data_IF_686079068892
#
_entry.id   IF_686079068892
#
_cell.length_a   1.000
_cell.length_b   1.000
_cell.length_c   1.000
_cell.angle_alpha   90.00
_cell.angle_beta   90.00
_cell.angle_gamma   90.00
#
_symmetry.space_group_name_H-M   'P 1'
#
loop_
_entity.id
_entity.type
_entity.pdbx_description
1 polymer ?
#
# COMPACT_ATOMS: atom_id res chain seq x y z
N UNK A 1 21.19 -6.53 -3.48
CA UNK A 1 22.37 -5.90 -3.42
C UNK A 1 23.23 -5.97 -4.70
N UNK A 2 23.52 -4.99 -5.68
CA UNK A 2 24.68 -5.39 -6.17
C UNK A 2 26.07 -4.20 -5.61
N UNK A 3 26.84 -5.00 -5.32
CA UNK A 3 27.92 -4.31 -4.79
C UNK A 3 28.50 -3.41 -6.08
N UNK A 4 29.70 -1.81 -5.59
CA UNK A 4 30.28 -1.23 -6.25
C UNK A 4 30.96 -0.59 -5.97
N UNK A 5 31.95 0.14 -5.84
CA UNK A 5 32.86 1.52 -4.93
C UNK A 5 32.32 2.76 -4.86
N UNK A 6 31.47 3.41 -5.75
CA UNK A 6 30.70 4.47 -5.52
C UNK A 6 29.87 4.21 -3.83
N UNK A 7 28.99 5.46 -4.38
CA UNK A 7 27.87 5.84 -3.29
C UNK A 7 26.80 4.75 -3.14
N UNK A 8 26.39 4.39 -1.68
CA UNK A 8 25.32 3.73 -1.67
C UNK A 8 23.94 4.38 -1.81
N UNK A 9 23.69 3.63 -2.54
CA UNK A 9 21.95 3.85 -3.23
C UNK A 9 21.07 3.11 -2.49
N UNK A 10 19.87 3.48 -1.80
CA UNK A 10 19.08 2.59 -1.77
C UNK A 10 17.88 2.83 -2.37
N UNK A 11 16.76 1.94 -3.12
CA UNK A 11 16.03 2.00 -3.64
C UNK A 11 14.96 1.17 -2.81
N UNK A 12 13.69 1.49 -2.71
CA UNK A 12 12.82 1.05 -2.20
C UNK A 12 10.77 1.43 -2.37
N UNK A 13 10.44 0.12 -1.67
CA UNK A 13 9.44 -0.08 -2.13
C UNK A 13 8.96 -1.00 -1.05
N UNK A 14 7.05 -1.06 -0.91
CA UNK A 14 6.70 -1.70 0.08
C UNK A 14 6.10 -3.17 -0.18
N UNK A 15 5.81 -4.11 0.61
CA UNK A 15 5.47 -5.15 -0.19
C UNK A 15 4.30 -5.46 1.17
N UNK A 16 4.16 -4.70 2.35
CA UNK A 16 2.62 -4.92 2.91
C UNK A 16 1.64 -4.36 2.41
N UNK A 17 0.10 -4.49 2.33
CA UNK A 17 -1.21 -4.10 2.20
C UNK A 17 -1.61 -3.53 3.14
N UNK A 18 -3.09 -2.84 3.02
CA UNK A 18 -3.82 -2.89 4.26
C UNK A 18 -4.81 -3.49 4.87
N UNK A 19 -5.25 -3.98 5.69
CA UNK A 19 -5.56 -5.15 6.23
C UNK A 19 -6.59 -4.47 7.64
N UNK A 20 -7.04 -5.61 8.34
CA UNK A 20 -7.97 -5.42 9.62
C UNK A 20 -7.60 -6.08 10.43
N UNK A 21 -7.39 -6.51 11.80
CA UNK A 21 -6.86 -7.17 13.17
C UNK A 21 -7.95 -7.62 14.23
N UNK A 22 -8.46 -8.91 14.13
CA UNK A 22 -9.83 -9.04 14.69
C UNK A 22 -9.05 -8.78 16.36
N UNK A 23 -9.98 -8.11 17.35
CA UNK A 23 -9.69 -7.40 18.44
C UNK A 23 -10.34 -7.99 19.66
N UNK A 24 -11.86 -8.40 18.99
CA UNK A 24 -12.16 -9.13 19.89
C UNK A 24 -13.45 -9.70 18.92
N UNK A 25 -13.80 -10.98 19.30
CA UNK A 25 -15.53 -12.26 19.32
C UNK A 25 -16.25 -11.67 19.94
N UNK A 26 -17.15 -11.23 19.55
CA UNK A 26 -18.72 -11.32 20.41
C UNK A 26 -19.21 -12.61 20.56
N UNK A 27 -20.63 -12.64 21.48
CA UNK A 27 -20.78 -14.02 22.21
C UNK A 27 -21.76 -14.48 20.66
N UNK A 28 -22.18 -13.78 19.82
CA UNK A 28 -22.74 -14.24 18.64
C UNK A 28 -21.99 -15.24 17.50
N UNK A 29 -20.57 -14.93 17.63
CA UNK A 29 -19.32 -15.38 16.80
C UNK A 29 -19.02 -13.64 15.83
N UNK A 30 -19.40 -12.44 15.76
CA UNK A 30 -18.98 -11.93 15.30
C UNK A 30 -17.69 -10.98 15.48
N UNK A 31 -17.03 -11.19 14.46
CA UNK A 31 -15.62 -10.78 15.22
C UNK A 31 -15.16 -8.58 14.80
N UNK A 32 -15.06 -8.40 15.94
CA UNK A 32 -15.00 -6.53 15.96
C UNK A 32 -13.41 -6.49 15.46
N UNK A 33 -13.20 -5.52 14.59
CA UNK A 33 -11.53 -5.39 14.60
C UNK A 33 -10.97 -4.18 14.42
N UNK A 34 -9.42 -3.71 14.56
CA UNK A 34 -9.06 -2.85 14.23
C UNK A 34 -8.31 -2.77 12.64
N UNK A 35 -7.98 -1.45 12.19
CA UNK A 35 -7.37 -1.59 11.14
C UNK A 35 -6.27 -1.51 10.84
N UNK A 36 -5.78 -2.22 10.04
CA UNK A 36 -3.82 -1.71 9.38
C UNK A 36 -4.35 -0.91 8.12
N UNK A 37 -3.29 0.21 8.65
CA UNK A 37 -2.90 0.78 7.24
C UNK A 37 -3.96 1.50 7.44
N UNK A 38 -4.24 2.24 6.05
CA UNK A 38 -5.41 3.28 5.57
C UNK A 38 -6.69 3.10 5.32
N UNK A 39 -7.14 1.72 6.06
CA UNK A 39 -8.22 1.22 5.86
C UNK A 39 -9.84 2.52 5.89
N UNK A 40 -10.77 2.84 4.87
CA UNK A 40 -11.43 3.47 4.84
C UNK A 40 -13.07 2.76 5.06
N UNK A 41 -13.79 3.25 6.22
CA UNK A 41 -14.74 2.14 6.35
C UNK A 41 -15.90 1.99 5.12
N UNK A 42 -15.95 3.19 4.60
CA UNK A 42 -16.69 2.94 3.58
C UNK A 42 -16.61 2.02 2.42
N UNK A 43 -15.81 2.32 2.00
CA UNK A 43 -14.89 1.26 1.38
C UNK A 43 -15.16 -0.67 1.87
N UNK A 44 -15.20 -0.70 2.87
CA UNK A 44 -15.24 -1.70 3.61
C UNK A 44 -16.38 -2.47 3.24
N UNK A 45 -17.44 -2.09 3.58
CA UNK A 45 -18.86 -2.47 3.62
C UNK A 45 -19.00 -3.30 2.75
N UNK A 46 -19.66 -4.76 2.54
CA UNK A 46 -19.94 -6.39 1.99
C UNK A 46 -18.42 -6.66 1.22
N UNK A 47 -17.04 -5.83 1.71
CA UNK A 47 -15.90 -6.22 1.00
C UNK A 47 -15.87 -8.10 1.92
N UNK A 48 -15.60 -8.95 1.02
CA UNK A 48 -14.26 -10.05 2.22
C UNK A 48 -13.45 -9.84 2.27
N UNK A 49 -12.97 -10.36 3.14
CA UNK A 49 -11.80 -10.99 4.07
C UNK A 49 -11.34 -12.33 4.05
N UNK A 50 -9.77 -11.92 3.60
CA UNK A 50 -9.32 -13.68 3.66
C UNK A 50 -8.33 -13.12 4.89
N UNK A 51 -8.31 -14.54 5.84
CA UNK A 51 -7.57 -14.46 7.04
C UNK A 51 -6.30 -15.24 6.75
N UNK A 52 -4.99 -15.58 7.45
CA UNK A 52 -4.21 -16.32 7.43
C UNK A 52 -4.00 -17.96 6.43
N UNK A 53 -4.94 -18.49 7.57
CA UNK A 53 -5.35 -19.89 6.49
C UNK A 53 -6.39 -19.93 6.25
N UNK A 54 -6.48 -19.29 5.19
CA UNK A 54 -7.63 -19.19 4.18
C UNK A 54 -9.11 -18.74 4.46
N UNK A 55 -9.20 -18.85 5.61
CA UNK A 55 -10.95 -18.47 5.95
C UNK A 55 -10.95 -17.40 5.55
N UNK A 56 -12.27 -17.36 4.94
CA UNK A 56 -13.14 -15.95 4.50
C UNK A 56 -14.44 -15.55 5.26
N UNK A 57 -14.14 -14.12 5.55
CA UNK A 57 -15.27 -13.82 6.30
C UNK A 57 -15.93 -12.12 5.20
N UNK A 58 -17.13 -11.56 6.04
CA UNK A 58 -17.48 -10.90 5.10
C UNK A 58 -17.81 -9.23 5.81
N UNK A 59 -17.51 -7.81 5.82
CA UNK A 59 -17.32 -7.13 6.62
C UNK A 59 -18.96 -6.52 6.56
N UNK A 60 -19.93 -6.14 7.32
CA UNK A 60 -20.85 -5.95 7.95
C UNK A 60 -21.14 -4.69 8.75
N UNK A 61 -21.88 -3.69 8.81
CA UNK A 61 -22.21 -2.89 9.52
C UNK A 61 -23.50 -2.73 10.86
N UNK A 62 -23.09 -2.55 11.63
CA UNK A 62 -24.18 -2.31 12.85
C UNK A 62 -24.92 -1.11 12.42
N UNK A 63 -26.41 -1.31 11.66
CA UNK A 63 -27.40 -0.09 11.39
C UNK A 63 -28.18 0.04 12.23
N UNK A 64 -28.50 1.48 13.08
CA UNK A 64 -29.71 1.71 14.08
C UNK A 64 -29.80 2.32 13.07
N UNK A 65 -31.48 2.63 13.30
CA UNK A 65 -32.18 3.02 12.49
C UNK A 65 -32.34 3.96 12.26
N UNK A 66 -31.70 5.18 13.06
CA UNK A 66 -31.29 6.92 13.50
C UNK A 66 -30.35 6.99 12.55
N UNK A 67 -29.06 6.17 11.97
CA UNK A 67 -28.04 6.80 11.36
C UNK A 67 -27.94 5.92 9.92
N UNK A 68 -28.55 5.53 9.15
CA UNK A 68 -29.30 5.21 8.08
C UNK A 68 -28.47 6.28 6.94
N UNK A 69 -28.41 7.52 7.40
CA UNK A 69 -27.28 8.59 6.26
C UNK A 69 -26.36 8.64 7.07
N UNK A 70 -25.78 8.42 8.20
CA UNK A 70 -24.54 8.55 8.53
C UNK A 70 -23.10 7.57 7.71
N UNK A 71 -22.35 8.05 7.74
CA UNK A 71 -20.88 7.81 7.28
C UNK A 71 -20.48 6.86 8.80
N UNK A 72 -20.47 5.43 8.66
CA UNK A 72 -20.07 4.76 9.80
C UNK A 72 -18.85 4.40 10.15
N UNK A 73 -18.52 4.48 11.40
CA UNK A 73 -17.33 4.59 12.53
C UNK A 73 -17.05 3.11 12.16
N UNK A 74 -15.29 2.86 11.95
CA UNK A 74 -14.88 1.85 12.18
C UNK A 74 -15.23 0.69 13.08
N UNK A 75 -15.73 1.28 14.51
CA UNK A 75 -15.92 0.44 15.71
C UNK A 75 -17.55 -0.28 15.41
N UNK A 76 -18.10 0.39 14.46
CA UNK A 76 -19.40 -0.26 14.13
C UNK A 76 -19.42 -1.68 12.80
N UNK A 77 -18.60 -1.54 12.40
CA UNK A 77 -18.44 -2.88 11.38
C UNK A 77 -17.76 -4.06 12.59
N UNK A 78 -17.68 -5.07 11.59
CA UNK A 78 -17.71 -6.25 12.30
C UNK A 78 -17.30 -7.69 10.98
N UNK A 79 -16.61 -8.43 11.19
CA UNK A 79 -16.35 -9.45 10.18
C UNK A 79 -16.91 -10.63 10.54
N UNK A 80 -18.04 -11.11 9.46
CA UNK A 80 -19.07 -12.39 9.92
C UNK A 80 -18.12 -12.80 8.95
N UNK A 81 -17.85 -14.02 10.24
CA UNK A 81 -17.10 -15.46 9.44
C UNK A 81 -17.91 -16.66 9.94
N UNK A 82 -19.37 -16.58 9.88
CA UNK A 82 -19.89 -17.80 10.03
C UNK A 82 -19.91 -18.87 11.12
N UNK A 83 -19.59 -18.03 12.50
CA UNK A 83 -20.01 -18.50 13.71
C UNK A 83 -21.09 -18.21 13.97
N UNK A 84 -21.56 -18.99 14.85
CA UNK A 84 -22.77 -18.89 15.27
C UNK A 84 -23.16 -18.34 17.19
N UNK A 85 -21.47 -18.82 17.50
CA UNK A 85 -21.44 -18.50 18.91
C UNK A 85 -19.52 -17.89 19.11
N UNK A 86 -18.96 -17.31 20.37
CA UNK A 86 -17.67 -17.18 20.52
C UNK A 86 -17.10 -18.55 20.54
N UNK A 87 -17.68 -19.63 20.79
CA UNK A 87 -16.73 -20.80 21.40
C UNK A 87 -16.74 -21.49 19.98
N UNK A 88 -17.04 -21.51 18.89
CA UNK A 88 -17.15 -22.09 17.58
C UNK A 88 -16.60 -20.74 16.45
N UNK A 89 -16.16 -20.01 17.25
CA UNK A 89 -15.11 -18.61 15.92
C UNK A 89 -13.92 -19.42 15.38
N UNK A 90 -14.11 -19.63 14.01
CA UNK A 90 -12.97 -19.67 13.33
C UNK A 90 -11.64 -18.85 13.70
N UNK A 91 -11.85 -17.64 13.86
CA UNK A 91 -10.72 -16.42 14.13
C UNK A 91 -10.83 -16.47 15.70
N UNK A 92 -10.12 -15.60 16.20
CA UNK A 92 -8.86 -15.17 17.03
C UNK A 92 -8.97 -13.93 17.33
N UNK A 93 -8.42 -13.30 18.74
CA UNK A 93 -8.35 -11.94 18.75
C UNK A 93 -6.72 -12.26 18.49
N UNK A 94 -6.30 -11.16 17.66
CA UNK A 94 -4.83 -11.47 16.88
C UNK A 94 -4.90 -11.44 15.65
N UNK A 95 -5.69 -12.05 14.87
CA UNK A 95 -5.96 -13.08 13.46
C UNK A 95 -5.54 -11.65 12.73
N UNK A 96 -4.83 -11.41 11.86
CA UNK A 96 -4.66 -10.06 10.46
C UNK A 96 -6.06 -11.03 9.43
N UNK A 97 -6.41 -10.11 8.81
CA UNK A 97 -6.55 -10.43 7.34
C UNK A 97 -6.77 -9.33 6.50
N UNK A 98 -6.80 -10.07 5.06
CA UNK A 98 -6.44 -9.07 3.88
C UNK A 98 -7.91 -8.87 3.35
N UNK A 99 -8.31 -7.69 2.38
CA UNK A 99 -9.22 -7.38 1.49
C UNK A 99 -9.09 -8.65 0.32
N UNK A 100 -9.97 -9.48 -0.12
CA UNK A 100 -10.39 -10.70 -1.01
C UNK A 100 -10.71 -9.42 -2.24
N UNK A 101 -9.51 -8.80 -3.26
CA UNK A 101 -10.25 -8.26 -4.64
C UNK A 101 -9.50 -9.17 -5.67
N UNK A 102 -9.37 -9.91 -6.48
CA UNK A 102 -9.12 -10.34 -7.72
C UNK A 102 -8.64 -9.59 -8.89
N UNK A 103 -7.12 -9.69 -8.98
CA UNK A 103 -6.74 -9.04 -10.24
C UNK A 103 -7.70 -9.20 -11.52
N UNK A 104 -7.66 -8.32 -12.25
CA UNK A 104 -8.07 -7.97 -12.96
C UNK A 104 -7.79 -6.79 -14.67
N UNK A 105 -7.86 -7.27 -16.07
CA UNK A 105 -7.06 -6.72 -16.57
C UNK A 105 -8.33 -5.54 -17.49
N UNK A 106 -8.44 -4.71 -17.75
CA UNK A 106 -9.61 -4.06 -18.25
C UNK A 106 -9.51 -2.96 -19.13
N UNK A 107 -9.72 -3.04 -20.86
CA UNK A 107 -9.06 -2.33 -21.67
C UNK A 107 -7.17 -1.94 -21.05
N UNK A 108 -7.17 -0.83 -21.09
CA UNK A 108 -5.52 -0.41 -20.79
C UNK A 108 -5.46 -0.37 -19.15
N UNK A 109 -6.49 -0.69 -18.30
CA UNK A 109 -6.28 -0.66 -16.82
C UNK A 109 -6.16 -1.90 -16.40
N UNK A 110 -4.96 -2.15 -15.21
CA UNK A 110 -4.81 -2.86 -14.29
C UNK A 110 -5.75 -2.95 -13.02
N UNK A 111 -6.13 -3.98 -12.32
CA UNK A 111 -6.98 -3.53 -11.10
C UNK A 111 -6.32 -4.70 -10.20
N UNK A 112 -6.62 -4.77 -9.16
CA UNK A 112 -5.74 -5.79 -7.98
C UNK A 112 -5.73 -5.12 -6.63
N UNK A 113 -5.80 -5.80 -5.64
CA UNK A 113 -5.07 -5.37 -4.44
C UNK A 113 -4.02 -5.31 -4.08
N UNK A 114 -3.52 -4.45 -3.04
CA UNK A 114 -2.41 -4.22 -2.80
C UNK A 114 -1.73 -3.23 -4.58
N UNK A 115 -2.00 -3.22 -4.96
CA UNK A 115 -1.58 -2.18 -6.23
C UNK A 115 -0.15 -1.19 -5.71
N UNK A 116 -0.89 -0.55 -4.43
CA UNK A 116 -0.25 -0.36 -3.27
C UNK A 116 0.27 -1.21 -2.31
N UNK A 117 1.46 -1.17 -2.11
CA UNK A 117 3.09 -0.98 -3.14
C UNK A 117 3.59 -2.13 -3.89
N UNK A 118 2.67 -3.22 -4.09
CA UNK A 118 3.28 -4.27 -5.05
C UNK A 118 3.75 -3.73 -6.42
N UNK A 119 3.38 -3.10 -6.93
CA UNK A 119 3.53 -2.29 -8.50
C UNK A 119 5.02 -1.71 -8.47
N UNK A 120 4.92 -0.58 -7.20
CA UNK A 120 6.41 -0.24 -6.78
C UNK A 120 7.71 -1.53 -6.63
N UNK A 121 7.18 -2.70 -6.12
CA UNK A 121 8.08 -3.58 -6.16
C UNK A 121 8.32 -4.42 -7.23
N UNK A 122 7.01 -4.28 -8.11
CA UNK A 122 7.47 -5.12 -9.46
C UNK A 122 8.88 -4.18 -10.63
N UNK A 123 8.20 -2.87 -10.18
CA UNK A 123 8.79 -1.65 -11.02
C UNK A 123 10.76 -2.04 -10.83
N UNK A 124 11.21 -2.17 -8.98
CA UNK A 124 12.07 -2.49 -8.53
C UNK A 124 13.30 -3.86 -9.11
N UNK A 125 11.73 -4.85 -9.32
CA UNK A 125 12.27 -5.70 -9.62
C UNK A 125 13.16 -6.10 -11.23
N UNK A 126 12.34 -5.40 -12.16
CA UNK A 126 12.40 -5.47 -13.43
C UNK A 126 13.58 -4.36 -13.82
N UNK A 127 13.82 -3.32 -12.91
CA UNK A 127 14.98 -2.55 -12.39
C UNK A 127 16.42 -3.19 -12.27
N UNK A 128 15.98 -4.43 -11.71
CA UNK A 128 17.27 -5.58 -11.25
C UNK A 128 17.63 -6.14 -12.09
N UNK A 129 16.47 -6.50 -12.83
CA UNK A 129 16.43 -7.48 -14.51
C UNK A 129 17.43 -6.11 -15.60
N UNK A 130 17.35 -5.84 -15.54
CA UNK A 130 17.62 -4.21 -16.75
C UNK A 130 19.25 -3.94 -16.27
N UNK A 131 19.39 -3.98 -15.51
CA UNK A 131 20.58 -3.19 -14.82
C UNK A 131 21.93 -4.48 -14.88
N UNK A 132 22.41 -4.10 -15.64
CA UNK A 132 23.52 -5.06 -15.99
C UNK A 132 24.88 -4.61 -15.22
N UNK A 133 25.15 -3.79 -14.97
CA UNK A 133 26.13 -2.83 -14.03
C UNK A 133 25.83 -1.82 -13.64
N UNK A 134 26.61 -1.59 -12.45
CA UNK A 134 26.76 -0.29 -11.69
C UNK A 134 27.99 -0.06 -10.93
N UNK A 135 28.49 1.63 -11.02
CA UNK A 135 29.59 1.69 -10.09
C UNK A 135 29.38 1.89 -8.72
N UNK A 136 27.72 1.98 -8.43
CA UNK A 136 27.52 2.33 -6.93
C UNK A 136 27.16 0.86 -6.31
N UNK A 137 27.18 1.34 -5.13
CA UNK A 137 26.76 0.02 -3.73
C UNK A 137 25.09 0.20 -3.75
N UNK A 138 24.46 -0.67 -4.99
CA UNK A 138 23.06 -1.14 -4.46
C UNK A 138 22.13 -1.58 -3.78
N UNK A 139 21.69 -0.75 -3.13
CA UNK A 139 21.03 -1.40 -1.92
C UNK A 139 18.97 -1.67 -2.93
N UNK A 140 18.49 -2.23 -3.05
CA UNK A 140 17.63 -3.15 -3.40
C UNK A 140 16.40 -3.37 -2.21
N UNK A 141 15.54 -2.74 -1.55
CA UNK A 141 14.69 -3.16 -0.33
C UNK A 141 13.17 -3.36 -0.65
N UNK A 142 12.65 -4.69 -0.48
CA UNK A 142 11.08 -4.57 -0.38
C UNK A 142 10.83 -4.34 1.12
N UNK A 143 10.17 -3.15 1.70
CA UNK A 143 9.80 -2.52 3.29
C UNK A 143 8.47 -3.55 3.50
N UNK A 144 8.32 -3.87 4.88
CA UNK A 144 7.43 -3.91 5.31
C UNK A 144 7.09 -3.31 6.52
N UNK A 145 5.98 -3.42 6.83
CA UNK A 145 5.03 -2.23 7.96
C UNK A 145 4.89 -0.73 7.46
N UNK A 146 4.94 -0.50 5.93
CA UNK A 146 5.11 1.24 5.27
C UNK A 146 3.53 1.42 5.74
N UNK A 147 2.31 0.42 5.95
CA UNK A 147 1.65 0.79 5.68
C UNK A 147 0.65 1.57 7.26
N UNK A 148 1.72 1.39 8.47
CA UNK A 148 1.63 1.46 9.56
C UNK A 148 2.68 2.68 10.43
N UNK A 149 3.47 2.91 9.57
CA UNK A 149 4.18 4.25 9.80
C UNK A 149 5.61 4.34 9.48
N UNK A 150 6.09 3.94 7.87
CA UNK A 150 7.17 3.01 7.39
C UNK A 150 8.38 2.68 8.29
N UNK A 151 8.00 1.49 8.92
CA UNK A 151 8.75 1.17 9.83
C UNK A 151 9.82 0.28 9.26
N UNK A 152 9.78 -0.49 8.13
CA UNK A 152 10.66 -1.11 7.63
C UNK A 152 11.57 -0.12 6.51
N UNK A 153 10.92 0.67 5.61
CA UNK A 153 12.06 1.56 5.45
C UNK A 153 13.20 2.22 6.71
N UNK A 154 12.83 2.68 7.50
CA UNK A 154 13.47 2.97 8.44
C UNK A 154 14.65 2.57 9.16
N UNK A 155 13.98 1.41 9.27
CA UNK A 155 15.29 0.26 10.03
C UNK A 155 16.03 -0.16 9.22
N UNK A 156 15.43 -0.22 7.43
CA UNK A 156 16.48 -0.24 6.56
C UNK A 156 17.50 0.76 6.13
N UNK A 157 17.28 1.94 5.84
CA UNK A 157 17.56 2.68 6.20
C UNK A 157 18.88 3.35 6.87
N UNK A 158 18.28 2.80 7.77
CA UNK A 158 19.53 2.97 9.40
C UNK A 158 20.54 1.91 9.52
N UNK A 159 19.95 0.29 9.10
CA UNK A 159 21.07 -0.44 9.08
C UNK A 159 22.11 0.07 7.83
N UNK A 160 21.73 0.72 6.76
CA UNK A 160 22.38 0.46 4.97
C UNK A 160 22.80 1.77 5.33
N UNK A 161 22.87 2.88 5.82
CA UNK A 161 23.29 4.26 5.95
C UNK A 161 23.59 4.50 4.57
N UNK A 162 23.16 4.60 3.49
CA UNK A 162 22.78 5.32 2.02
C UNK A 162 23.09 6.79 2.14
N UNK A 163 24.15 7.30 1.13
CA UNK A 163 24.13 8.42 0.71
C UNK A 163 22.93 8.58 -0.25
N UNK A 164 22.11 7.85 -0.61
CA UNK A 164 21.28 8.38 -1.47
C UNK A 164 19.43 7.74 -1.51
N UNK A 165 18.69 7.39 -1.25
CA UNK A 165 17.71 6.77 -1.18
C UNK A 165 16.63 7.53 -2.31
N UNK A 166 15.99 6.82 -2.82
CA UNK A 166 14.94 6.53 -3.62
C UNK A 166 13.69 5.83 -3.29
N UNK A 167 12.25 6.63 -3.07
CA UNK A 167 11.05 5.52 -2.49
C UNK A 167 10.86 5.88 -3.58
N UNK A 168 10.18 4.01 -4.25
CA UNK A 168 9.03 3.94 -5.35
C UNK A 168 7.98 3.62 -4.72
N UNK A 169 6.79 4.30 -4.84
CA UNK A 169 5.55 4.29 -4.22
C UNK A 169 4.47 4.59 -4.96
N UNK A 170 3.00 4.84 -5.26
CA UNK A 170 2.12 4.66 -5.51
C UNK A 170 1.31 6.32 -5.05
N UNK A 171 0.21 6.66 -5.94
CA UNK A 171 0.03 8.15 -5.49
C UNK A 171 -1.35 8.18 -6.43
N UNK A 172 -2.14 8.91 -5.91
CA UNK A 172 -3.51 8.90 -6.20
C UNK A 172 -3.34 10.03 -7.64
N UNK A 173 -4.58 10.51 -8.19
CA UNK A 173 -4.71 11.19 -9.56
C UNK A 173 -5.91 12.44 -9.30
N UNK A 174 -5.68 13.35 -9.91
CA UNK A 174 -6.86 14.05 -10.40
C UNK A 174 -7.87 13.80 -11.31
N UNK A 175 -7.85 12.59 -12.25
CA UNK A 175 -8.38 12.29 -13.52
C UNK A 175 -9.55 11.97 -12.89
N UNK A 176 -10.06 11.30 -11.78
CA UNK A 176 -11.48 10.90 -11.51
C UNK A 176 -12.65 11.91 -11.12
N UNK A 177 -13.59 10.90 -11.36
CA UNK A 177 -15.05 11.97 -10.85
C UNK A 177 -14.70 12.78 -9.70
N UNK A 178 -15.40 13.94 -9.38
CA UNK A 178 -15.06 15.30 -8.18
C UNK A 178 -13.94 14.69 -7.48
N UNK A 179 -12.77 14.13 -8.39
CA UNK A 179 -11.33 14.32 -7.31
C UNK A 179 -10.81 15.64 -6.62
N UNK A 180 -9.81 15.93 -6.01
CA UNK A 180 -9.40 16.87 -5.69
C UNK A 180 -8.06 17.47 -6.87
N UNK A 181 -8.36 18.58 -6.94
CA UNK A 181 -7.59 19.05 -8.27
C UNK A 181 -5.20 19.01 -7.71
N UNK A 182 -5.43 18.00 -8.75
CA UNK A 182 -4.12 17.12 -8.95
C UNK A 182 -3.96 17.45 -10.38
N UNK A 183 -2.22 17.85 -10.18
CA UNK A 183 -1.91 17.57 -11.81
C UNK A 183 -1.36 16.23 -12.00
N UNK A 184 -1.56 14.85 -11.44
CA UNK A 184 -1.24 13.88 -11.55
C UNK A 184 -2.34 13.00 -12.63
N UNK A 185 -2.36 12.65 -13.34
CA UNK A 185 -2.87 11.58 -14.59
C UNK A 185 -2.71 10.11 -14.90
N UNK A 186 -3.48 9.27 -14.86
CA UNK A 186 -2.96 7.72 -14.80
C UNK A 186 -2.88 8.10 -16.37
N UNK A 187 -1.69 7.05 -16.68
CA UNK A 187 -0.95 6.74 -18.10
C UNK A 187 -0.08 7.68 -18.37
N UNK A 188 0.09 9.17 -17.99
CA UNK A 188 0.79 10.20 -18.23
C UNK A 188 2.26 9.97 -17.93
N UNK A 189 2.92 8.80 -17.54
CA UNK A 189 4.20 8.63 -17.14
C UNK A 189 4.32 8.81 -15.46
N UNK A 190 5.39 8.21 -14.99
CA UNK A 190 5.92 8.30 -13.66
C UNK A 190 5.59 9.92 -12.92
N UNK A 191 5.33 9.77 -11.77
CA UNK A 191 5.10 11.20 -10.87
C UNK A 191 6.42 11.22 -10.41
N UNK A 192 7.43 12.15 -10.56
CA UNK A 192 8.27 12.70 -9.43
C UNK A 192 8.02 13.45 -8.33
N UNK A 193 7.71 12.95 -7.23
CA UNK A 193 7.38 13.23 -6.30
C UNK A 193 7.92 14.90 -5.42
N UNK A 194 7.05 15.92 -5.07
CA UNK A 194 7.67 17.03 -4.74
C UNK A 194 7.93 16.93 -3.24
N UNK A 195 6.71 17.04 -2.80
CA UNK A 195 6.48 16.72 -1.18
C UNK A 195 5.56 15.90 -1.23
N UNK A 196 5.42 15.59 0.38
CA UNK A 196 4.36 14.90 0.52
C UNK A 196 3.83 14.79 2.23
N UNK A 197 3.52 14.06 2.95
CA UNK A 197 3.52 14.20 4.68
C UNK A 197 4.82 13.83 5.24
N UNK A 198 5.19 13.01 4.67
CA UNK A 198 6.31 12.02 4.80
C UNK A 198 7.82 12.89 4.71
N UNK A 199 7.69 13.43 3.59
CA UNK A 199 9.15 13.48 2.81
C UNK A 199 9.11 15.30 2.17
N UNK A 200 9.99 15.73 1.85
CA UNK A 200 10.20 16.56 1.22
C UNK A 200 11.77 16.40 -0.05
N UNK A 201 11.06 16.14 -1.21
CA UNK A 201 12.23 15.90 -1.54
C UNK A 201 13.43 16.49 -2.17
N UNK A 202 14.71 15.81 -2.45
CA UNK A 202 15.96 16.90 -2.09
C UNK A 202 15.99 17.38 -3.80
N UNK A 203 16.13 18.55 -4.04
CA UNK A 203 15.94 18.45 -4.75
C UNK A 203 17.24 18.71 -6.15
N UNK A 204 18.29 18.04 -6.18
CA UNK A 204 19.22 17.53 -6.45
C UNK A 204 18.83 16.07 -7.22
N UNK A 205 18.80 15.46 -6.22
CA UNK A 205 17.72 13.99 -6.45
C UNK A 205 16.55 14.30 -7.27
N UNK A 206 15.70 14.82 -7.56
CA UNK A 206 14.47 15.66 -8.14
C UNK A 206 14.50 15.44 -9.66
N UNK A 207 15.91 16.73 -9.56
CA UNK A 207 16.35 17.51 -10.64
C UNK A 207 16.79 16.26 -11.58
N UNK A 208 17.42 15.46 -10.94
CA UNK A 208 18.62 13.96 -11.86
C UNK A 208 17.09 13.29 -12.41
N UNK A 209 16.31 13.12 -11.41
CA UNK A 209 15.17 12.13 -12.40
C UNK A 209 14.44 12.80 -13.46
N UNK A 210 14.27 14.20 -13.09
CA UNK A 210 13.68 14.88 -14.26
C UNK A 210 14.84 14.80 -15.42
N UNK A 211 15.98 14.88 -15.40
CA UNK A 211 16.95 15.10 -16.36
C UNK A 211 17.29 13.79 -17.40
N UNK A 212 17.15 12.71 -16.39
CA UNK A 212 17.06 11.48 -16.77
C UNK A 212 16.03 11.29 -17.96
N UNK A 213 15.11 11.23 -17.17
CA UNK A 213 13.54 10.81 -17.59
C UNK A 213 13.51 12.28 -19.52
N UNK A 214 14.11 13.15 -19.40
CA UNK A 214 13.95 13.82 -20.43
C UNK A 214 14.90 13.56 -21.42
N UNK A 215 16.31 12.90 -21.27
CA UNK A 215 17.53 12.60 -21.63
C UNK A 215 16.89 10.94 -22.54
N UNK A 216 15.79 10.04 -21.85
CA UNK A 216 15.35 9.07 -22.37
C UNK A 216 14.28 9.21 -23.17
N UNK A 217 13.38 10.39 -23.69
CA UNK A 217 12.19 10.66 -23.73
C UNK A 217 11.05 9.98 -23.07
N UNK A 218 11.22 9.49 -21.55
CA UNK A 218 10.61 9.28 -20.84
C UNK A 218 9.55 10.23 -20.63
N UNK A 219 7.86 10.49 -20.60
CA UNK A 219 6.84 11.08 -20.19
C UNK A 219 6.78 10.90 -18.43
N UNK A 220 6.94 12.17 -18.08
CA UNK A 220 6.93 12.03 -16.38
C UNK A 220 5.48 13.24 -15.75
N UNK A 221 5.61 13.27 -15.10
CA UNK A 221 4.73 14.70 -14.14
C UNK A 221 5.01 14.67 -12.60
N UNK A 222 4.58 15.77 -12.28
CA UNK A 222 5.50 16.22 -11.12
C UNK A 222 4.09 17.11 -9.92
#
# INVERSE_FOLDING_TARGET
HKKGDGQRLLLDAHMDEIGVMVTYVDEKGFARFTRIGGVNPLTCIGSRVAFEDGKVGVIGVEQKRDDADKIPKLDQLYVDVGATDRENSPVQVGDPAVFVRPFAAQGTRLIAKAMDDRIGCAVLVETLRRLEETPHDLYVVFAVQEEVGLRGARTSAYGIEPDVGIAVDVTGTGDTPEARPMAVELGEGPAVKVQDRGMIAHPKVRRLLVERAEEAGIPYQM
#
